data_IF_643804247008
#
_entry.id   IF_643804247008
#
_cell.length_a   1.000
_cell.length_b   1.000
_cell.length_c   1.000
_cell.angle_alpha   90.00
_cell.angle_beta   90.00
_cell.angle_gamma   90.00
#
_symmetry.space_group_name_H-M   'P 1'
#
loop_
_entity.id
_entity.type
_entity.pdbx_description
1 polymer ?
#
# COMPACT_ATOMS: atom_id res chain seq x y z
N UNK A 1 4.68 -14.56 26.82
CA UNK A 1 5.79 -13.68 26.29
C UNK A 1 5.41 -12.32 26.15
N UNK A 2 4.21 -12.22 24.71
CA UNK A 2 3.64 -10.93 24.74
C UNK A 2 3.17 -9.93 25.41
N UNK A 3 2.59 -10.29 26.93
CA UNK A 3 2.17 -9.63 27.61
C UNK A 3 2.99 -8.78 28.77
N UNK A 4 4.34 -9.49 28.71
CA UNK A 4 5.42 -9.31 29.29
C UNK A 4 6.31 -7.93 27.92
N UNK A 5 6.06 -7.99 26.96
CA UNK A 5 6.65 -7.08 25.77
C UNK A 5 5.47 -5.64 25.91
N UNK A 6 4.43 -6.39 25.79
CA UNK A 6 3.24 -4.83 25.96
C UNK A 6 3.57 -3.98 27.08
N UNK A 7 3.70 -4.50 28.37
CA UNK A 7 4.17 -3.85 29.79
C UNK A 7 5.50 -3.11 29.57
N UNK A 8 7.17 -3.89 29.21
CA UNK A 8 7.85 -3.42 29.11
C UNK A 8 7.69 -1.78 28.30
N UNK A 9 7.16 -2.35 27.07
CA UNK A 9 7.31 -1.32 26.00
C UNK A 9 6.02 0.62 26.35
N UNK A 10 5.02 -0.21 27.10
CA UNK A 10 4.09 0.59 28.13
C UNK A 10 5.29 1.69 28.78
N UNK A 11 5.95 1.10 29.50
CA UNK A 11 6.82 1.49 30.11
C UNK A 11 8.07 2.61 29.45
N UNK A 12 8.16 2.81 28.80
CA UNK A 12 9.31 3.23 27.50
C UNK A 12 10.49 1.89 28.30
N UNK A 13 10.66 0.89 28.20
CA UNK A 13 12.04 0.35 28.54
C UNK A 13 12.50 -0.20 27.26
N UNK A 14 13.84 0.12 26.80
CA UNK A 14 14.23 -0.22 25.55
C UNK A 14 14.33 -1.97 25.35
N UNK A 15 14.43 -2.47 26.39
CA UNK A 15 14.35 -4.41 26.38
C UNK A 15 12.93 -4.43 25.47
N UNK A 16 12.24 -3.45 25.66
CA UNK A 16 10.60 -3.72 25.10
C UNK A 16 10.59 -4.12 23.59
N UNK A 17 11.92 -3.24 23.21
CA UNK A 17 12.07 -3.34 21.30
C UNK A 17 12.51 -4.47 20.97
N UNK A 18 13.49 -4.65 21.62
CA UNK A 18 14.41 -6.16 21.52
C UNK A 18 13.56 -7.69 21.22
N UNK A 19 12.89 -7.29 22.60
CA UNK A 19 11.54 -8.33 22.14
C UNK A 19 10.32 -8.38 20.86
N UNK A 20 10.09 -7.37 20.84
CA UNK A 20 9.34 -6.84 19.42
C UNK A 20 9.95 -7.38 17.92
N UNK A 21 11.50 -6.74 18.20
CA UNK A 21 12.49 -7.49 16.96
C UNK A 21 12.91 -8.57 16.85
N UNK A 22 13.00 -9.45 17.68
CA UNK A 22 13.13 -10.80 17.66
C UNK A 22 11.68 -11.77 17.26
N UNK A 23 10.48 -11.30 17.75
CA UNK A 23 9.19 -11.74 17.52
C UNK A 23 8.92 -11.88 16.28
N UNK A 24 8.92 -10.53 16.01
CA UNK A 24 7.99 -9.97 14.36
C UNK A 24 8.66 -9.83 13.31
N UNK A 25 9.93 -9.66 13.37
CA UNK A 25 11.32 -9.30 12.49
C UNK A 25 11.05 -9.84 10.63
N UNK A 26 10.68 -11.08 10.64
CA UNK A 26 10.21 -11.83 9.87
C UNK A 26 8.86 -11.62 9.25
N UNK A 27 7.71 -11.40 9.96
CA UNK A 27 6.71 -11.25 9.65
C UNK A 27 6.09 -10.30 9.08
N UNK A 28 7.01 -8.79 9.91
CA UNK A 28 7.14 -7.59 9.47
C UNK A 28 7.97 -7.56 7.73
N UNK A 29 8.68 -8.35 7.93
CA UNK A 29 9.59 -7.93 6.75
C UNK A 29 8.85 -8.69 5.69
N UNK A 30 8.30 -9.77 5.72
CA UNK A 30 7.42 -10.70 4.90
C UNK A 30 6.69 -9.27 3.89
N UNK A 31 6.23 -8.46 5.20
CA UNK A 31 4.97 -7.67 4.57
C UNK A 31 5.21 -6.46 3.86
N UNK A 32 6.45 -6.11 4.16
CA UNK A 32 7.53 -4.72 4.44
C UNK A 32 7.57 -5.28 2.61
N UNK A 33 8.05 -6.29 2.68
CA UNK A 33 8.72 -6.67 0.99
C UNK A 33 7.55 -7.16 -0.15
N UNK A 34 6.53 -7.68 0.69
CA UNK A 34 5.25 -8.02 0.02
C UNK A 34 4.92 -6.42 -1.14
N UNK A 35 4.57 -5.54 0.15
CA UNK A 35 4.16 -4.64 -0.53
C UNK A 35 5.13 -3.76 -1.59
N UNK A 36 6.31 -3.90 -1.25
CA UNK A 36 7.32 -3.06 -1.71
C UNK A 36 8.15 -2.98 -3.09
N UNK A 37 7.95 -4.33 -3.41
CA UNK A 37 8.51 -5.57 -3.99
C UNK A 37 8.44 -4.95 -5.17
N UNK A 38 9.13 -4.93 -6.07
CA UNK A 38 9.01 -4.00 -7.40
C UNK A 38 9.38 -2.72 -7.41
N UNK A 39 9.14 -1.77 -6.47
CA UNK A 39 8.65 -0.16 -6.19
C UNK A 39 10.37 0.36 -5.74
N UNK A 40 10.93 -0.89 -4.60
CA UNK A 40 11.96 -0.12 -3.79
C UNK A 40 12.95 -1.03 -3.87
N UNK A 41 14.66 -0.27 -3.37
CA UNK A 41 15.48 -0.81 -3.12
C UNK A 41 15.63 -1.69 -1.55
N UNK A 42 17.20 -1.63 -1.48
CA UNK A 42 16.93 -2.75 -0.20
C UNK A 42 17.26 -1.44 1.02
N UNK A 43 17.60 -0.70 0.88
CA UNK A 43 17.77 0.33 1.98
C UNK A 43 16.37 1.12 2.29
N UNK A 44 15.29 1.20 1.44
CA UNK A 44 14.01 1.39 1.39
C UNK A 44 13.14 0.25 2.28
N UNK A 45 13.59 -0.85 1.83
CA UNK A 45 12.81 -1.94 2.96
C UNK A 45 13.38 -1.79 4.00
N UNK A 46 14.76 -1.94 4.56
CA UNK A 46 15.53 -1.86 5.94
C UNK A 46 14.74 -0.83 7.05
N UNK A 47 14.44 0.77 6.07
CA UNK A 47 14.69 1.77 6.85
C UNK A 47 12.77 1.62 6.49
N UNK A 48 12.33 1.29 6.00
CA UNK A 48 10.57 0.77 5.90
C UNK A 48 10.29 0.05 7.74
N UNK A 49 10.78 -1.38 7.60
CA UNK A 49 11.10 -2.06 8.95
C UNK A 49 11.24 -1.60 10.05
N UNK A 50 12.35 -0.94 10.20
CA UNK A 50 12.53 0.43 11.25
C UNK A 50 11.70 0.94 11.63
N UNK A 51 10.83 1.63 11.13
CA UNK A 51 9.79 2.99 11.59
C UNK A 51 9.01 2.10 11.96
N UNK A 52 8.46 0.97 11.53
CA UNK A 52 7.67 -0.22 11.56
C UNK A 52 7.62 -0.55 13.14
N UNK A 53 8.57 -0.71 13.76
CA UNK A 53 9.34 -1.32 15.23
C UNK A 53 9.44 -0.13 15.70
N UNK A 54 10.07 1.52 15.57
CA UNK A 54 10.00 3.00 16.24
C UNK A 54 8.16 3.15 16.26
N UNK A 55 7.23 3.15 15.52
CA UNK A 55 6.30 3.40 15.40
C UNK A 55 5.09 2.30 16.70
N UNK A 56 5.64 0.97 16.36
CA UNK A 56 4.93 0.32 17.27
C UNK A 56 5.20 -0.03 19.10
N UNK A 57 6.73 0.76 18.73
CA UNK A 57 7.54 1.51 20.35
C UNK A 57 6.68 2.38 20.95
N UNK A 58 6.51 3.41 20.32
CA UNK A 58 5.77 5.13 20.11
C UNK A 58 4.59 5.01 20.86
N UNK A 59 3.45 4.12 19.64
CA UNK A 59 1.93 4.05 20.05
C UNK A 59 1.54 3.20 20.74
N UNK A 60 2.29 2.18 21.24
CA UNK A 60 1.83 1.27 22.05
C UNK A 60 0.81 2.14 23.29
N UNK A 61 0.94 3.17 23.26
CA UNK A 61 -0.21 3.69 24.48
C UNK A 61 -1.65 3.85 23.85
N UNK A 62 -1.75 3.76 22.43
CA UNK A 62 -3.07 3.18 21.60
C UNK A 62 -3.77 1.88 21.83
N UNK A 63 -2.38 1.10 21.81
CA UNK A 63 -3.16 -0.11 21.65
C UNK A 63 -3.96 -0.62 22.89
N UNK A 64 -5.10 -1.47 22.78
CA UNK A 64 -6.29 -1.81 23.64
C UNK A 64 -6.35 -3.27 23.32
N UNK A 65 -6.38 -4.16 24.30
CA UNK A 65 -6.47 -5.67 24.37
C UNK A 65 -7.76 -5.72 24.06
N UNK A 66 -8.81 -4.82 24.43
CA UNK A 66 -10.39 -5.05 23.93
C UNK A 66 -10.48 -4.74 22.34
N UNK A 67 -9.90 -4.29 21.49
CA UNK A 67 -9.96 -3.84 20.65
C UNK A 67 -9.85 -5.04 19.44
N UNK A 68 -8.64 -6.26 20.07
CA UNK A 68 -7.84 -7.06 19.02
C UNK A 68 -6.76 -7.40 19.74
N UNK A 69 -5.77 -8.07 18.83
CA UNK A 69 -5.07 -9.36 19.54
C UNK A 69 -3.62 -8.02 19.21
N UNK A 70 -2.44 -8.02 19.69
CA UNK A 70 -1.28 -7.36 19.58
C UNK A 70 -1.06 -7.65 18.65
N UNK A 71 -0.63 -8.59 17.78
CA UNK A 71 -0.24 -9.32 16.71
C UNK A 71 -0.48 -8.30 15.77
N UNK A 72 -2.15 -7.66 15.57
CA UNK A 72 -2.58 -7.07 14.60
C UNK A 72 -2.29 -6.02 14.58
N UNK A 73 -2.39 -5.31 15.78
CA UNK A 73 -1.80 -4.10 16.48
C UNK A 73 -0.55 -3.68 15.08
N UNK A 74 0.81 -4.89 15.31
CA UNK A 74 1.96 -4.66 14.98
C UNK A 74 1.62 -4.51 13.13
N UNK A 75 1.22 -5.47 12.59
CA UNK A 75 0.65 -6.15 11.58
C UNK A 75 0.05 -4.77 10.69
N UNK A 76 -0.90 -3.83 11.36
CA UNK A 76 -1.49 -3.20 10.68
C UNK A 76 -0.55 -1.65 11.03
N UNK A 77 -0.02 -1.65 11.72
CA UNK A 77 1.11 -0.09 11.65
C UNK A 77 2.07 -0.97 10.19
N UNK A 78 3.33 -1.97 10.71
CA UNK A 78 3.69 -2.79 9.34
C UNK A 78 2.99 -2.28 8.18
N UNK A 79 1.56 -2.92 7.56
CA UNK A 79 0.89 -2.51 6.05
C UNK A 79 1.03 -1.13 6.36
N UNK A 80 0.39 0.18 6.85
CA UNK A 80 -0.22 0.90 6.63
C UNK A 80 1.71 2.00 6.15
N UNK A 81 2.83 1.48 6.89
CA UNK A 81 3.43 2.43 6.61
C UNK A 81 4.39 2.07 5.85
N UNK A 82 4.67 0.50 5.11
CA UNK A 82 4.90 0.24 3.64
C UNK A 82 4.27 0.88 2.56
N UNK A 83 2.69 1.04 2.68
CA UNK A 83 2.02 1.44 2.12
C UNK A 83 2.25 2.94 1.39
N UNK A 84 2.34 3.62 2.61
CA UNK A 84 3.03 5.25 2.95
C UNK A 84 4.10 5.57 2.44
N UNK A 85 5.71 4.24 2.40
CA UNK A 85 6.76 4.33 1.54
C UNK A 85 6.37 4.41 -0.08
N UNK A 86 5.69 3.18 -0.18
CA UNK A 86 5.24 3.13 -1.46
C UNK A 86 4.89 4.32 -2.32
N UNK A 87 3.63 4.90 -1.57
CA UNK A 87 3.14 6.20 -2.85
C UNK A 87 4.13 7.13 -2.31
N UNK A 88 5.38 7.55 -1.96
CA UNK A 88 5.97 8.50 -1.17
C UNK A 88 7.31 8.03 -2.67
N UNK A 89 7.75 6.69 -2.47
CA UNK A 89 8.42 6.22 -4.16
C UNK A 89 8.25 6.29 -5.68
N UNK A 90 6.79 5.80 -5.43
CA UNK A 90 5.83 6.18 -6.53
C UNK A 90 5.91 7.83 -7.06
N UNK A 91 5.92 8.68 -6.33
CA UNK A 91 5.37 10.13 -6.37
C UNK A 91 6.66 10.52 -6.45
N UNK A 92 8.11 10.45 -5.96
CA UNK A 92 9.29 10.40 -5.99
C UNK A 92 9.95 10.10 -7.80
N UNK A 93 9.38 8.98 -8.48
CA UNK A 93 9.89 8.34 -9.34
C UNK A 93 9.07 9.17 -10.63
N UNK A 94 7.59 9.04 -10.34
CA UNK A 94 6.93 9.96 -11.38
C UNK A 94 7.64 11.32 -11.34
N UNK A 95 7.60 12.34 -10.49
CA UNK A 95 8.51 13.47 -10.63
C UNK A 95 10.18 13.52 -11.37
N UNK A 96 10.78 12.19 -10.86
CA UNK A 96 12.20 11.95 -11.12
C UNK A 96 12.29 11.61 -13.33
N UNK A 97 10.69 11.28 -13.79
CA UNK A 97 11.04 10.97 -15.18
C UNK A 97 9.68 12.13 -15.67
N UNK A 98 9.08 13.41 -15.06
CA UNK A 98 9.14 14.18 -15.28
C UNK A 98 10.05 14.89 -15.66
N UNK A 99 11.06 15.39 -14.68
CA UNK A 99 12.70 15.46 -15.06
C UNK A 99 13.40 15.65 -15.95
N UNK A 100 13.30 14.15 -16.54
CA UNK A 100 14.00 13.36 -17.27
C UNK A 100 13.87 13.56 -18.78
N UNK A 101 12.24 13.50 -18.73
CA UNK A 101 11.36 14.28 -20.00
C UNK A 101 11.12 15.49 -20.49
N UNK A 102 11.89 16.17 -19.69
CA UNK A 102 12.71 17.80 -19.58
C UNK A 102 14.07 17.79 -20.42
N UNK A 103 14.71 17.09 -19.39
CA UNK A 103 15.97 16.93 -20.40
C UNK A 103 16.03 16.39 -21.38
N UNK A 104 15.64 15.31 -21.76
CA UNK A 104 15.61 14.75 -23.12
C UNK A 104 14.95 15.57 -23.96
N UNK A 105 13.92 16.68 -24.14
CA UNK A 105 13.56 17.57 -25.09
C UNK A 105 14.57 18.75 -25.06
N UNK A 106 16.05 18.16 -25.04
CA UNK A 106 17.28 19.32 -25.26
C UNK A 106 17.92 18.33 -26.66
N UNK A 107 17.89 17.32 -25.97
CA UNK A 107 18.73 16.22 -27.51
C UNK A 107 18.13 15.15 -27.46
N UNK A 108 17.34 15.11 -28.76
CA UNK A 108 16.60 14.06 -29.41
C UNK A 108 16.56 14.31 -30.96
N UNK A 109 17.35 13.80 -31.84
CA UNK A 109 17.20 13.19 -32.09
C UNK A 109 18.37 11.57 -32.39
N UNK A 110 17.36 10.27 -32.27
CA UNK A 110 17.39 8.77 -32.53
C UNK A 110 16.55 8.25 -30.82
N UNK A 111 16.15 7.50 -32.05
CA UNK A 111 15.11 5.78 -31.36
C UNK A 111 13.32 5.93 -31.85
N UNK A 112 13.40 5.31 -33.14
CA UNK A 112 12.07 5.26 -33.33
C UNK A 112 11.37 3.86 -33.25
N UNK A 113 12.29 3.03 -32.48
CA UNK A 113 11.74 1.93 -32.72
C UNK A 113 10.99 1.00 -31.49
N UNK A 114 11.18 1.66 -30.24
CA UNK A 114 11.03 1.15 -29.02
C UNK A 114 9.49 2.16 -28.09
N UNK A 115 9.66 3.33 -28.93
CA UNK A 115 8.10 4.11 -28.72
C UNK A 115 6.64 3.50 -28.82
N UNK A 116 6.78 2.84 -29.93
CA UNK A 116 5.63 2.01 -30.31
C UNK A 116 4.54 1.50 -29.78
N UNK A 117 5.91 0.30 -28.89
CA UNK A 117 5.33 -0.69 -28.13
C UNK A 117 5.22 0.09 -26.26
N UNK A 118 5.59 1.17 -26.52
CA UNK A 118 5.95 1.78 -24.48
C UNK A 118 4.35 2.60 -24.53
N UNK A 119 4.18 3.31 -25.89
CA UNK A 119 3.16 4.39 -26.65
C UNK A 119 1.38 3.27 -26.31
N UNK A 120 1.49 1.94 -27.04
CA UNK A 120 0.39 1.56 -26.73
C UNK A 120 0.22 0.79 -25.34
N UNK A 121 1.27 0.54 -24.59
CA UNK A 121 1.23 0.58 -23.06
C UNK A 121 0.72 2.04 -22.33
N UNK A 122 0.92 2.88 -22.65
CA UNK A 122 0.97 3.94 -22.08
C UNK A 122 -0.55 4.17 -22.45
N UNK A 123 -0.99 4.20 -23.37
CA UNK A 123 -2.52 4.55 -23.69
C UNK A 123 -3.55 3.22 -22.95
N UNK A 124 -3.32 1.90 -22.64
CA UNK A 124 -4.10 0.99 -22.28
C UNK A 124 -4.27 1.34 -20.68
N UNK A 125 -3.19 1.84 -20.07
CA UNK A 125 -3.09 1.94 -18.82
C UNK A 125 -3.58 3.58 -18.28
N UNK A 126 -3.58 4.26 -19.23
CA UNK A 126 -4.64 5.88 -19.74
C UNK A 126 -5.95 5.51 -19.28
N UNK A 127 -6.42 4.12 -20.16
CA UNK A 127 -8.02 4.10 -20.86
C UNK A 127 -8.51 3.28 -19.08
N UNK A 128 -7.24 2.41 -18.48
CA UNK A 128 -7.61 1.71 -17.07
C UNK A 128 -8.10 2.79 -16.33
N UNK A 129 -7.35 3.95 -16.08
CA UNK A 129 -7.23 4.79 -15.07
C UNK A 129 -8.12 5.51 -15.06
N UNK A 130 -8.35 5.97 -16.63
CA UNK A 130 -9.90 6.99 -16.90
C UNK A 130 -11.31 5.93 -16.67
N UNK A 131 -11.06 4.67 -16.68
CA UNK A 131 -12.40 4.02 -16.45
C UNK A 131 -12.39 3.74 -14.97
N UNK A 132 -11.55 3.43 -14.07
CA UNK A 132 -11.43 3.60 -12.68
C UNK A 132 -11.97 4.96 -12.03
N UNK A 133 -11.53 6.03 -12.90
CA UNK A 133 -11.93 7.00 -12.17
C UNK A 133 -13.68 7.51 -12.75
N UNK A 134 -14.41 6.80 -13.53
CA UNK A 134 -15.64 7.26 -14.35
C UNK A 134 -16.42 6.02 -13.36
N UNK A 135 -15.70 4.66 -12.28
CA UNK A 135 -16.91 4.26 -11.22
C UNK A 135 -17.97 5.11 -10.64
N UNK A 136 -19.27 5.03 -10.23
CA UNK A 136 -19.99 6.23 -9.81
C UNK A 136 -19.95 6.09 -7.88
N UNK A 137 -20.13 6.73 -7.48
CA UNK A 137 -19.92 6.77 -5.92
C UNK A 137 -21.32 5.87 -5.37
N UNK A 138 -21.00 4.86 -4.55
CA UNK A 138 -19.97 4.74 -3.37
C UNK A 138 -19.29 3.85 -4.44
N UNK A 139 -19.00 3.35 -5.59
CA UNK A 139 -18.20 1.97 -6.02
C UNK A 139 -16.76 2.81 -6.17
N UNK A 140 -16.67 3.51 -6.61
CA UNK A 140 -14.89 4.41 -6.78
C UNK A 140 -14.33 4.78 -5.65
N UNK A 141 -15.43 5.20 -4.42
CA UNK A 141 -14.51 5.33 -2.64
C UNK A 141 -14.00 4.04 -2.36
N UNK A 142 -14.92 2.81 -2.42
CA UNK A 142 -14.69 1.31 -2.29
C UNK A 142 -13.65 0.83 -2.78
N UNK A 143 -13.77 1.09 -4.18
CA UNK A 143 -12.37 0.35 -4.70
C UNK A 143 -10.80 1.22 -4.74
N UNK A 144 -11.48 2.38 -4.33
CA UNK A 144 -10.18 2.91 -4.20
C UNK A 144 -9.61 2.90 -2.64
N UNK A 145 -10.40 2.53 -1.49
CA UNK A 145 -10.19 1.97 -0.35
C UNK A 145 -9.53 0.73 -0.19
N UNK A 146 -10.16 0.16 -0.78
CA UNK A 146 -9.64 -1.40 -0.88
C UNK A 146 -8.54 -1.81 -1.79
N UNK A 147 -8.25 -0.93 -2.63
CA UNK A 147 -7.12 -1.75 -3.49
C UNK A 147 -5.69 -0.68 -3.37
N UNK A 148 -6.41 0.97 -3.54
CA UNK A 148 -5.07 1.56 -3.03
C UNK A 148 -4.79 1.82 -1.66
N UNK A 149 -5.89 2.17 -1.04
CA UNK A 149 -5.82 1.87 0.55
C UNK A 149 -5.70 1.08 1.13
N UNK A 150 -5.65 -0.24 0.67
CA UNK A 150 -6.30 -1.72 1.04
C UNK A 150 -6.29 -1.97 2.83
N UNK A 151 -8.01 -1.06 2.89
CA UNK A 151 -8.72 -0.64 3.98
C UNK A 151 -9.56 -2.28 3.58
N UNK A 152 -9.22 -3.30 4.61
CA UNK A 152 -10.61 -3.70 5.11
C UNK A 152 -11.63 -3.40 4.96
N UNK A 153 -12.68 -4.87 4.06
CA UNK A 153 -14.29 -4.31 4.21
C UNK A 153 -14.71 -4.19 4.33
N UNK A 154 -14.87 -4.74 6.17
CA UNK A 154 -15.11 -4.55 7.29
C UNK A 154 -15.53 -3.05 7.78
N UNK A 155 -14.00 -2.76 7.50
CA UNK A 155 -14.02 -1.14 7.94
C UNK A 155 -14.33 -0.20 7.16
N UNK A 156 -14.71 -0.58 5.90
CA UNK A 156 -15.10 0.47 5.16
C UNK A 156 -16.66 0.45 5.14
N UNK A 157 -17.19 -1.08 5.24
CA UNK A 157 -18.41 -1.02 5.97
C UNK A 157 -18.94 -0.43 6.97
N UNK A 158 -17.88 -0.86 8.05
CA UNK A 158 -18.16 0.62 9.19
C UNK A 158 -18.57 1.66 9.07
N UNK A 159 -17.36 2.47 8.25
CA UNK A 159 -17.00 3.99 8.09
C UNK A 159 -18.50 4.39 6.93
N UNK A 160 -18.98 3.56 6.11
CA UNK A 160 -20.04 4.38 5.49
C UNK A 160 -21.29 3.51 5.78
N UNK A 161 -21.77 3.07 6.82
CA UNK A 161 -22.68 2.65 7.48
C UNK A 161 -23.19 1.78 6.76
N UNK A 162 -22.47 1.03 6.28
CA UNK A 162 -23.16 -0.53 5.28
C UNK A 162 -22.70 -1.68 5.97
N UNK A 163 -23.13 -2.84 4.93
CA UNK A 163 -22.96 -4.37 5.30
C UNK A 163 -21.45 -4.76 4.57
N UNK A 164 -20.62 -5.62 5.24
CA UNK A 164 -19.34 -6.04 4.59
C UNK A 164 -19.99 -6.69 3.22
N UNK A 165 -21.16 -7.57 3.24
CA UNK A 165 -21.89 -8.39 1.94
C UNK A 165 -21.91 -7.02 0.76
N UNK A 166 -22.24 -5.97 1.48
CA UNK A 166 -22.91 -4.94 0.28
C UNK A 166 -21.49 -4.01 -0.17
N UNK A 167 -20.41 -4.11 0.52
CA UNK A 167 -18.81 -3.57 0.27
C UNK A 167 -18.54 -4.71 -0.93
N UNK A 168 -18.40 -5.75 -0.87
CA UNK A 168 -17.67 -6.79 -1.15
C UNK A 168 -18.89 -7.41 -2.73
N UNK A 169 -19.60 -7.53 -2.63
CA UNK A 169 -20.37 -7.31 -4.04
C UNK A 169 -20.18 -6.07 -4.67
N UNK A 170 -20.31 -4.82 -4.06
CA UNK A 170 -19.59 -3.52 -5.20
C UNK A 170 -18.22 -3.73 -5.83
N UNK A 171 -17.30 -4.30 -4.65
CA UNK A 171 -15.75 -4.43 -5.09
C UNK A 171 -15.78 -5.64 -6.23
N UNK A 172 -16.83 -6.32 -6.00
CA UNK A 172 -16.85 -7.64 -7.41
C UNK A 172 -16.93 -7.02 -8.57
N UNK A 173 -18.16 -6.26 -8.73
CA UNK A 173 -18.61 -5.36 -9.84
C UNK A 173 -17.58 -5.12 -10.67
N UNK A 174 -17.09 -3.66 -9.70
CA UNK A 174 -16.18 -3.65 -10.13
C UNK A 174 -14.67 -3.70 -10.71
N UNK A 175 -14.23 -5.26 -10.30
CA UNK A 175 -13.48 -6.02 -10.84
C UNK A 175 -13.77 -6.71 -11.86
N UNK A 176 -15.13 -7.08 -11.98
CA UNK A 176 -15.76 -7.82 -13.62
C UNK A 176 -15.79 -6.74 -14.75
N UNK A 177 -16.34 -5.84 -14.07
CA UNK A 177 -16.56 -4.41 -15.41
C UNK A 177 -15.03 -3.89 -15.80
N UNK A 178 -13.72 -4.38 -14.67
CA UNK A 178 -12.31 -3.71 -15.44
C UNK A 178 -11.94 -4.78 -16.37
N UNK A 179 -12.15 -6.26 -15.70
CA UNK A 179 -12.28 -7.59 -16.44
C UNK A 179 -12.23 -7.62 -18.14
N UNK A 180 -13.80 -6.88 -17.93
CA UNK A 180 -14.08 -6.72 -19.64
C UNK A 180 -13.24 -5.74 -20.79
N UNK A 181 -12.54 -4.93 -19.93
CA UNK A 181 -11.97 -3.71 -20.46
C UNK A 181 -10.77 -4.86 -20.82
N UNK A 182 -9.77 -5.44 -19.51
CA UNK A 182 -8.21 -5.77 -19.79
C UNK A 182 -8.58 -6.95 -20.55
N UNK A 183 -9.67 -7.51 -20.55
CA UNK A 183 -9.90 -9.01 -21.44
C UNK A 183 -10.43 -9.08 -22.83
N UNK A 184 -11.10 -7.65 -23.18
CA UNK A 184 -11.52 -7.34 -24.36
C UNK A 184 -11.04 -6.75 -25.74
N UNK A 185 -9.91 -7.39 -25.57
CA UNK A 185 -8.67 -7.12 -26.49
C UNK A 185 -8.64 -8.40 -27.89
N UNK A 186 -9.63 -8.37 -28.71
CA UNK A 186 -9.41 -9.67 -29.30
C UNK A 186 -10.17 -8.66 -30.69
#
# INVERSE_FOLDING_TARGET
MENKIIKLIKKKDHRGIDYIVDLYSDKISYIVNSILNGYSNKEDIEECISDVFISVYNDIHTYDNKKGKFETFVFIKAKYIALDYKRKIIKKKEYEKIKEDRLLKINENIVYESAEKEVIKKEKLKDIANFINNFKEPDKTYFYLKYFINMESKEIAKRYNTTVSSVENRLYRCRLALKKIIGGGV
#
